data_IF_094296488931
#
_entry.id   IF_094296488931
#
_cell.length_a   1.000
_cell.length_b   1.000
_cell.length_c   1.000
_cell.angle_alpha   90.00
_cell.angle_beta   90.00
_cell.angle_gamma   90.00
#
_symmetry.space_group_name_H-M   'P 1'
#
loop_
_entity.id
_entity.type
_entity.pdbx_description
1 polymer ?
#
# COMPACT_ATOMS: atom_id res chain seq x y z
N UNK A 1 25.33 -4.92 12.19
CA UNK A 1 23.67 -5.55 12.44
C UNK A 1 23.18 -4.77 10.72
N UNK A 2 23.50 -5.75 9.60
CA UNK A 2 22.38 -5.54 8.50
C UNK A 2 20.88 -6.13 8.92
N UNK A 3 20.17 -5.32 8.93
CA UNK A 3 18.90 -5.04 9.24
C UNK A 3 18.54 -6.18 8.00
N UNK A 4 17.52 -7.70 8.34
CA UNK A 4 16.76 -8.31 7.31
C UNK A 4 15.60 -8.17 6.84
N UNK A 5 15.78 -6.71 6.01
CA UNK A 5 14.92 -6.16 5.08
C UNK A 5 14.36 -7.13 3.69
N UNK A 6 14.61 -8.36 3.56
CA UNK A 6 14.44 -9.49 2.60
C UNK A 6 13.46 -9.95 2.94
N UNK A 7 12.46 -9.44 4.28
CA UNK A 7 11.15 -10.47 4.62
C UNK A 7 9.94 -9.21 4.98
N UNK A 8 10.28 -7.80 4.17
CA UNK A 8 9.51 -7.20 4.17
C UNK A 8 8.97 -6.78 2.65
N UNK A 9 7.85 -6.69 2.81
CA UNK A 9 6.90 -6.05 1.72
C UNK A 9 6.84 -4.68 1.35
N UNK A 10 6.49 -4.05 0.90
CA UNK A 10 6.95 -3.09 0.35
C UNK A 10 5.27 -1.78 -0.46
N UNK A 11 4.63 -1.57 0.60
CA UNK A 11 3.23 -0.66 -0.21
C UNK A 11 3.88 0.66 -0.43
N UNK A 12 3.03 0.63 -2.09
CA UNK A 12 2.52 2.21 -1.93
C UNK A 12 1.65 2.51 -2.45
N UNK A 13 1.15 3.83 -2.03
CA UNK A 13 -0.27 4.45 -1.95
C UNK A 13 0.29 5.34 -3.79
N UNK A 14 -0.73 5.11 -4.05
CA UNK A 14 -0.65 5.71 -6.21
C UNK A 14 -0.81 7.53 -5.81
N UNK A 15 -0.42 8.49 -6.64
CA UNK A 15 0.55 7.87 -7.70
C UNK A 15 2.30 8.31 -7.17
N UNK A 16 2.11 9.31 -6.40
CA UNK A 16 3.50 10.21 -5.75
C UNK A 16 4.00 8.78 -4.88
N UNK A 17 3.68 8.15 -4.09
CA UNK A 17 4.07 6.97 -3.32
C UNK A 17 5.06 6.16 -4.19
N UNK A 18 4.23 5.64 -5.13
CA UNK A 18 5.40 5.36 -6.53
C UNK A 18 6.60 5.35 -7.30
N UNK A 19 7.22 7.06 -6.73
CA UNK A 19 8.17 7.44 -7.43
C UNK A 19 9.17 6.93 -6.39
N UNK A 20 8.99 6.75 -5.00
CA UNK A 20 10.33 5.87 -3.81
C UNK A 20 10.06 4.38 -3.54
N UNK A 21 8.58 4.17 -3.67
CA UNK A 21 8.57 2.85 -3.32
C UNK A 21 8.84 1.81 -3.99
N UNK A 22 9.21 1.52 -5.41
CA UNK A 22 9.52 0.62 -5.96
C UNK A 22 11.65 0.92 -5.81
N UNK A 23 11.63 1.52 -6.06
CA UNK A 23 13.14 2.14 -5.99
C UNK A 23 13.63 1.24 -4.63
N UNK A 24 12.77 1.75 -3.58
CA UNK A 24 13.14 1.49 -1.98
C UNK A 24 12.87 -0.26 -2.35
N UNK A 25 12.20 -0.50 -2.97
CA UNK A 25 11.50 -2.13 -2.66
C UNK A 25 13.10 -2.98 -3.49
N UNK A 26 13.15 -2.34 -4.54
CA UNK A 26 14.29 -2.92 -5.07
C UNK A 26 16.11 -2.93 -4.79
N UNK A 27 16.07 -1.89 -3.77
CA UNK A 27 17.29 -1.54 -3.02
C UNK A 27 17.07 -2.71 -1.71
N UNK A 28 15.99 -2.69 -1.18
CA UNK A 28 16.44 -3.69 -0.22
C UNK A 28 16.22 -5.26 -0.83
N UNK A 29 15.84 -5.52 -1.84
CA UNK A 29 15.36 -7.03 -2.32
C UNK A 29 13.82 -7.68 -1.71
N UNK A 30 13.00 -6.26 -1.86
CA UNK A 30 11.70 -6.80 -1.37
C UNK A 30 10.74 -6.89 -2.67
N UNK A 31 9.45 -7.31 -2.36
CA UNK A 31 8.20 -7.15 -3.27
C UNK A 31 8.01 -6.00 -3.48
N UNK A 32 7.64 -5.14 -4.21
CA UNK A 32 6.49 -4.07 -4.18
C UNK A 32 5.21 -4.15 -4.93
N UNK A 33 3.82 -3.53 -3.65
CA UNK A 33 2.88 -3.76 -4.23
C UNK A 33 2.45 -3.02 -4.01
N UNK A 34 1.63 -2.43 -5.41
CA UNK A 34 0.71 -0.85 -5.37
C UNK A 34 -0.82 -0.99 -5.08
N UNK A 35 -1.27 0.54 -4.27
CA UNK A 35 -1.86 0.36 -3.97
C UNK A 35 -2.76 1.89 -4.50
N UNK A 36 -3.87 1.43 -5.26
CA UNK A 36 -4.84 2.38 -6.31
C UNK A 36 -6.03 2.07 -6.35
N UNK A 37 -6.64 3.39 -6.73
CA UNK A 37 -8.04 3.77 -6.85
C UNK A 37 -8.81 2.82 -7.82
N UNK A 38 -9.51 3.06 -8.00
CA UNK A 38 -10.97 1.85 -8.47
C UNK A 38 -10.75 1.67 -9.75
N UNK A 39 -10.55 0.79 -10.49
CA UNK A 39 -10.30 0.20 -11.88
C UNK A 39 -8.98 0.75 -12.19
N UNK A 40 -8.19 0.68 -11.59
CA UNK A 40 -6.45 0.58 -12.03
C UNK A 40 -5.60 -0.34 -11.93
N UNK A 41 -6.24 -1.37 -11.43
CA UNK A 41 -5.96 -3.05 -10.99
C UNK A 41 -6.70 -4.14 -11.71
N UNK A 42 -5.53 -4.87 -12.31
CA UNK A 42 -6.40 -5.87 -12.75
C UNK A 42 -6.89 -7.04 -12.87
N UNK A 43 -7.65 -7.79 -12.38
CA UNK A 43 -8.23 -8.85 -12.26
C UNK A 43 -8.88 -8.69 -11.17
N UNK A 44 -8.81 -9.65 -9.28
CA UNK A 44 -9.59 -9.41 -8.55
C UNK A 44 -8.99 -8.16 -7.52
N UNK A 45 -9.48 -7.57 -6.57
CA UNK A 45 -9.16 -6.76 -5.77
C UNK A 45 -10.13 -6.82 -4.58
N UNK A 46 -9.81 -6.18 -3.11
CA UNK A 46 -10.27 -6.26 -2.25
C UNK A 46 -10.06 -4.42 -2.25
N UNK A 47 -10.92 -3.66 -1.84
CA UNK A 47 -11.45 -2.27 -1.93
C UNK A 47 -11.30 -1.42 -0.18
N UNK A 48 -11.54 -0.64 0.26
CA UNK A 48 -10.99 0.28 1.69
C UNK A 48 -11.67 1.57 1.17
N UNK A 49 -12.75 2.24 1.70
CA UNK A 49 -13.56 3.23 1.30
C UNK A 49 -13.33 3.96 2.65
N UNK A 50 -12.96 5.46 2.14
CA UNK A 50 -12.07 6.45 3.20
C UNK A 50 -12.85 7.93 2.95
N UNK A 51 -13.07 8.42 4.61
CA UNK A 51 -13.84 10.05 4.09
C UNK A 51 -12.41 10.68 3.82
N UNK A 52 -12.90 12.07 2.87
CA UNK A 52 -12.22 13.30 2.49
C UNK A 52 -13.43 14.54 3.58
N UNK A 53 -12.79 15.60 3.51
CA UNK A 53 -13.15 16.72 3.88
C UNK A 53 -14.69 17.12 2.90
N UNK A 54 -14.20 16.64 1.56
CA UNK A 54 -15.74 16.57 0.63
C UNK A 54 -15.77 15.46 -0.04
N UNK A 55 -16.78 14.59 1.04
CA UNK A 55 -17.15 13.00 0.32
C UNK A 55 -16.29 11.82 0.41
N UNK A 56 -16.04 10.78 -0.25
CA UNK A 56 -15.12 10.01 -0.09
C UNK A 56 -14.34 9.47 -1.13
N UNK A 57 -13.39 8.80 -0.87
CA UNK A 57 -12.73 7.95 -1.98
C UNK A 57 -12.19 6.39 -2.41
N UNK A 58 -11.70 5.70 -2.49
CA UNK A 58 -11.25 4.55 -2.22
C UNK A 58 -10.05 3.81 -2.43
N UNK A 59 -9.54 2.78 -1.95
CA UNK A 59 -7.85 2.52 -2.04
C UNK A 59 -8.47 0.92 -2.72
N UNK A 60 -7.81 0.17 -3.62
CA UNK A 60 -7.36 -0.72 -4.09
C UNK A 60 -6.41 -1.35 -3.72
N UNK A 61 -6.62 -3.13 -3.29
CA UNK A 61 -5.09 -3.93 -3.50
C UNK A 61 -5.39 -5.13 -4.34
N UNK A 62 -4.47 -5.89 -4.92
CA UNK A 62 -5.20 -7.43 -5.50
C UNK A 62 -4.98 -8.27 -4.25
N UNK A 63 -6.41 -9.30 -4.45
CA UNK A 63 -6.19 -10.59 -3.61
C UNK A 63 -4.70 -11.61 -3.30
N UNK A 64 -4.75 -11.65 -1.96
CA UNK A 64 -3.80 -12.07 -1.50
C UNK A 64 -2.30 -11.80 -2.31
N UNK A 65 -2.22 -10.29 -2.32
CA UNK A 65 -1.08 -9.65 -2.70
C UNK A 65 -0.19 -9.86 -0.92
N UNK A 66 -1.00 -9.70 -0.07
CA UNK A 66 -0.08 -9.52 1.53
C UNK A 66 -0.73 -10.82 2.14
N UNK A 67 -0.02 -11.63 2.69
CA UNK A 67 -0.49 -13.02 3.23
C UNK A 67 -0.31 -12.55 5.03
N UNK A 68 -1.22 -13.50 6.19
CA UNK A 68 -0.74 -13.40 7.60
C UNK A 68 0.31 -13.68 8.01
N UNK A 69 0.86 -12.90 8.33
CA UNK A 69 2.62 -13.00 8.92
C UNK A 69 3.65 -12.02 8.12
N UNK A 70 2.89 -11.61 7.02
CA UNK A 70 3.72 -10.21 6.28
C UNK A 70 4.64 -9.31 6.93
N UNK A 71 5.34 -8.82 6.82
CA UNK A 71 5.92 -7.49 7.24
C UNK A 71 5.79 -6.57 6.46
N UNK A 72 4.87 -5.54 6.51
CA UNK A 72 4.59 -4.58 5.96
C UNK A 72 5.34 -2.96 6.16
N UNK A 73 5.42 -2.69 4.72
CA UNK A 73 5.73 -1.28 5.35
C UNK A 73 5.84 -0.14 4.24
N UNK A 74 4.50 0.26 4.55
CA UNK A 74 3.51 1.40 3.42
C UNK A 74 4.70 2.96 3.38
N UNK A 75 4.68 2.87 2.23
CA UNK A 75 5.68 4.51 1.97
C UNK A 75 4.40 5.07 0.66
N UNK A 76 4.01 6.25 0.83
CA UNK A 76 3.95 7.66 0.58
C UNK A 76 4.96 8.86 0.63
N UNK A 77 4.43 9.52 -0.75
CA UNK A 77 5.29 11.04 -0.66
C UNK A 77 5.11 12.02 0.45
N UNK A 78 3.87 12.21 1.04
CA UNK A 78 3.58 13.24 2.16
C UNK A 78 2.61 12.22 3.16
N UNK A 79 2.35 12.36 4.31
CA UNK A 79 1.28 12.27 5.48
C UNK A 79 0.68 13.53 5.63
N UNK A 80 -0.38 13.90 5.09
CA UNK A 80 -1.48 14.90 5.36
C UNK A 80 -2.55 14.41 6.44
N UNK A 81 -3.45 14.01 6.13
CA UNK A 81 -4.41 14.06 7.41
C UNK A 81 -4.01 12.49 8.02
N UNK A 82 -3.79 11.68 6.71
CA UNK A 82 -3.50 9.87 7.22
C UNK A 82 -4.50 9.26 6.84
N UNK A 83 -5.23 10.50 6.18
CA UNK A 83 -6.77 9.59 5.87
C UNK A 83 -6.36 7.99 5.20
N UNK A 84 -5.82 8.10 3.63
CA UNK A 84 -5.13 7.17 2.85
C UNK A 84 -4.95 6.22 3.76
N UNK A 85 -3.22 6.34 4.33
CA UNK A 85 -2.73 5.53 5.11
C UNK A 85 -3.56 4.95 6.11
N UNK A 86 -4.60 5.68 6.30
CA UNK A 86 -5.24 4.51 7.60
C UNK A 86 -6.63 3.22 6.60
N UNK A 87 -6.70 3.77 5.57
CA UNK A 87 -7.37 3.54 4.41
C UNK A 87 -6.67 2.07 3.95
N UNK A 88 -5.36 2.33 3.75
CA UNK A 88 -3.96 1.27 3.49
C UNK A 88 -4.17 -0.02 4.48
N UNK A 89 -3.54 0.47 5.86
CA UNK A 89 -4.14 -0.37 7.34
C UNK A 89 -4.95 -0.95 7.02
N UNK A 90 -6.20 -0.34 6.65
CA UNK A 90 -7.45 -1.38 6.76
C UNK A 90 -7.72 -2.67 6.01
N UNK A 91 -7.02 -2.09 4.90
CA UNK A 91 -7.12 -3.20 3.81
C UNK A 91 -6.24 -4.03 4.02
N UNK A 92 -4.91 -4.03 5.02
CA UNK A 92 -4.56 -4.82 5.07
C UNK A 92 -4.86 -5.45 6.69
N UNK A 93 -5.83 -5.15 7.54
CA UNK A 93 -6.27 -5.87 9.01
C UNK A 93 -7.58 -6.24 8.68
N UNK A 94 -8.53 -5.93 7.80
CA UNK A 94 -9.58 -6.24 7.35
C UNK A 94 -9.66 -7.73 6.34
N UNK A 95 -8.70 -7.21 5.54
CA UNK A 95 -8.54 -8.41 4.29
C UNK A 95 -7.65 -9.98 4.27
#
# INVERSE_FOLDING_TARGET
MLYDWHLVLLLGIEARGFIFGPAIALAIGAKFIPLRKPGKLPGEVISETYTLEYGTDCLEMHVGAVEPGDRVVVVDDLVATGGTLSAAIKLLEDH
#
